data_IF_301503376613
#
_entry.id   IF_301503376613
#
_cell.length_a   1.000
_cell.length_b   1.000
_cell.length_c   1.000
_cell.angle_alpha   90.00
_cell.angle_beta   90.00
_cell.angle_gamma   90.00
#
_symmetry.space_group_name_H-M   'P 1'
#
loop_
_entity.id
_entity.type
_entity.pdbx_description
1 polymer ?
#
# COMPACT_ATOMS: atom_id res chain seq x y z
N UNK A 1 20.10 65.12 22.73
CA UNK A 1 21.09 65.12 23.88
C UNK A 1 20.39 64.38 25.15
N UNK A 2 21.30 63.32 25.48
CA UNK A 2 20.43 62.53 26.48
C UNK A 2 19.85 61.37 26.14
N UNK A 3 20.70 59.95 25.57
CA UNK A 3 21.19 58.99 26.65
C UNK A 3 20.92 58.29 27.21
N UNK A 4 21.06 56.54 26.63
CA UNK A 4 21.47 55.38 27.51
C UNK A 4 20.01 54.82 28.36
N UNK A 5 19.78 53.55 28.34
CA UNK A 5 20.52 52.42 29.13
C UNK A 5 20.09 51.34 28.23
N UNK A 6 20.60 50.19 28.58
CA UNK A 6 20.91 48.65 28.61
C UNK A 6 19.73 48.13 29.72
N UNK A 7 19.41 46.72 29.15
CA UNK A 7 19.23 45.87 30.27
C UNK A 7 18.70 44.08 29.15
N UNK A 8 19.68 43.31 29.68
CA UNK A 8 19.47 41.73 29.06
C UNK A 8 18.79 41.30 30.32
N UNK A 9 18.23 40.19 29.41
CA UNK A 9 17.42 38.84 30.62
C UNK A 9 17.00 37.69 29.48
N UNK A 10 17.54 36.26 29.98
CA UNK A 10 17.59 35.27 29.39
C UNK A 10 16.12 34.75 29.26
N UNK A 11 15.09 34.66 28.34
CA UNK A 11 13.99 33.93 28.39
C UNK A 11 14.13 31.94 28.46
N UNK A 12 14.15 31.17 29.34
CA UNK A 12 14.11 30.01 29.50
C UNK A 12 12.65 29.40 28.71
N UNK A 13 12.52 28.47 28.12
CA UNK A 13 11.99 27.29 28.30
C UNK A 13 10.03 27.37 27.71
N UNK A 14 10.01 26.90 26.72
CA UNK A 14 9.19 25.77 26.07
C UNK A 14 9.27 24.65 25.12
N UNK A 15 8.91 23.57 24.88
CA UNK A 15 8.80 22.73 25.69
C UNK A 15 7.52 22.39 24.58
N UNK A 16 7.84 21.72 23.67
CA UNK A 16 6.65 20.24 23.21
C UNK A 16 6.71 20.57 21.50
N UNK A 17 7.38 19.60 20.62
CA UNK A 17 6.13 18.90 19.49
C UNK A 17 6.96 17.33 19.60
N UNK A 18 6.28 16.68 20.22
CA UNK A 18 6.78 15.16 20.09
C UNK A 18 6.55 14.99 18.91
N UNK A 19 7.15 14.57 17.75
CA UNK A 19 7.45 13.64 16.51
C UNK A 19 6.71 12.02 17.21
N UNK A 20 5.67 11.88 16.83
CA UNK A 20 5.12 10.40 17.13
C UNK A 20 5.05 10.06 15.74
N UNK A 21 6.88 9.50 15.75
CA UNK A 21 7.08 8.65 15.14
C UNK A 21 6.27 7.12 14.76
N UNK A 22 6.35 6.41 13.62
CA UNK A 22 6.04 4.93 13.59
C UNK A 22 6.04 3.92 14.73
N UNK A 23 5.56 3.77 15.52
CA UNK A 23 4.95 3.00 16.61
C UNK A 23 5.22 1.36 16.21
N UNK A 24 6.58 1.17 16.01
CA UNK A 24 6.82 -0.30 15.65
C UNK A 24 6.70 -0.99 16.51
N UNK A 25 5.94 -2.02 16.60
CA UNK A 25 5.51 -3.12 17.80
C UNK A 25 6.58 -4.16 17.41
N UNK A 26 7.76 -4.28 18.01
CA UNK A 26 8.56 -5.69 17.74
C UNK A 26 7.60 -7.11 18.85
N UNK A 27 6.47 -7.42 18.25
CA UNK A 27 6.10 -9.28 19.32
C UNK A 27 7.47 -10.12 18.78
N UNK A 28 8.29 -9.46 19.70
CA UNK A 28 9.51 -10.74 19.61
C UNK A 28 9.39 -12.54 19.58
N UNK A 29 7.98 -12.56 19.11
CA UNK A 29 7.45 -14.16 19.49
C UNK A 29 7.25 -14.44 18.04
N UNK A 30 6.22 -13.69 17.42
CA UNK A 30 6.02 -13.49 16.13
C UNK A 30 7.37 -13.49 14.86
N UNK A 31 7.42 -14.60 14.16
CA UNK A 31 8.38 -14.06 12.77
C UNK A 31 8.40 -13.42 11.63
N UNK A 32 7.37 -12.23 12.13
CA UNK A 32 7.62 -11.14 11.08
C UNK A 32 7.61 -9.54 12.08
N UNK A 33 7.60 -8.71 11.42
CA UNK A 33 7.41 -7.57 12.02
C UNK A 33 6.34 -6.75 11.59
N UNK A 34 5.69 -5.56 12.17
CA UNK A 34 4.01 -5.17 11.49
C UNK A 34 4.18 -3.41 11.59
N UNK A 35 3.61 -3.11 11.05
CA UNK A 35 3.41 -1.60 10.56
C UNK A 35 2.33 -1.64 10.31
N UNK A 36 1.90 -0.48 10.89
CA UNK A 36 0.47 0.16 10.04
C UNK A 36 0.85 1.36 9.58
N UNK A 37 0.09 1.02 8.14
CA UNK A 37 0.36 2.44 7.38
C UNK A 37 -1.11 3.40 6.68
N UNK A 38 -1.23 4.13 6.23
CA UNK A 38 -1.75 4.96 6.24
C UNK A 38 -3.43 4.41 7.05
N UNK A 39 -3.34 4.50 8.30
CA UNK A 39 -3.84 4.26 9.55
C UNK A 39 -4.97 3.15 9.83
N UNK A 40 -4.75 2.08 8.30
CA UNK A 40 -5.34 1.22 8.07
C UNK A 40 -4.91 0.13 7.23
N UNK A 41 -3.84 0.00 6.56
CA UNK A 41 -3.01 -1.02 6.10
C UNK A 41 -1.94 -1.73 6.98
N UNK A 42 -1.86 -3.05 7.41
CA UNK A 42 -1.23 -3.99 7.91
C UNK A 42 0.05 -4.05 7.26
N UNK A 43 1.34 -3.78 7.50
CA UNK A 43 2.41 -4.53 6.95
C UNK A 43 3.20 -5.10 7.50
N UNK A 44 2.87 -6.54 7.28
CA UNK A 44 3.77 -7.45 7.52
C UNK A 44 4.97 -7.98 6.91
N UNK A 45 6.24 -7.76 7.59
CA UNK A 45 7.35 -8.28 6.62
C UNK A 45 8.14 -9.71 7.78
N UNK A 46 8.06 -10.64 7.01
CA UNK A 46 8.38 -11.56 7.24
C UNK A 46 10.04 -11.91 6.92
N UNK A 47 10.60 -12.91 7.85
CA UNK A 47 12.02 -13.09 7.73
C UNK A 47 11.83 -14.52 7.06
N UNK A 48 11.10 -15.56 6.62
CA UNK A 48 11.18 -16.28 6.14
C UNK A 48 9.55 -16.66 4.96
N UNK A 49 9.78 -17.09 3.33
CA UNK A 49 8.57 -17.37 2.86
C UNK A 49 7.69 -19.04 3.34
N UNK A 50 8.19 -19.28 3.92
CA UNK A 50 8.02 -20.60 4.68
C UNK A 50 6.71 -20.10 5.95
N UNK A 51 7.35 -19.66 6.28
CA UNK A 51 6.45 -18.87 7.68
C UNK A 51 5.73 -17.87 7.75
N UNK A 52 5.48 -16.85 5.79
CA UNK A 52 4.72 -16.10 5.70
C UNK A 52 3.67 -16.91 5.36
N UNK A 53 3.94 -17.79 4.06
CA UNK A 53 2.72 -18.81 3.77
C UNK A 53 2.19 -19.51 4.41
N UNK A 54 2.61 -20.08 5.66
CA UNK A 54 2.18 -21.54 6.59
C UNK A 54 0.94 -20.41 7.13
N UNK A 55 1.74 -18.79 7.37
CA UNK A 55 0.06 -18.23 8.10
C UNK A 55 -0.56 -17.73 7.28
N UNK A 56 -0.15 -17.48 6.22
CA UNK A 56 -1.24 -16.64 5.35
C UNK A 56 -1.95 -17.05 4.10
N UNK A 57 -1.32 -18.53 3.96
CA UNK A 57 -2.17 -19.72 2.48
C UNK A 57 -3.66 -19.95 2.94
N UNK A 58 -3.80 -19.96 4.41
CA UNK A 58 -5.04 -20.39 4.72
C UNK A 58 -6.51 -19.47 4.52
N UNK A 59 -5.61 -18.00 4.15
CA UNK A 59 -6.87 -16.95 4.07
C UNK A 59 -6.73 -16.99 2.66
N UNK A 60 -5.52 -16.81 1.79
CA UNK A 60 -5.22 -16.47 0.68
C UNK A 60 -6.20 -17.28 -0.18
N UNK A 61 -5.69 -18.55 0.38
CA UNK A 61 -6.35 -19.58 -0.51
C UNK A 61 -7.71 -19.29 -0.63
N UNK A 62 -8.59 -19.35 0.43
CA UNK A 62 -10.06 -18.96 0.74
C UNK A 62 -10.80 -18.30 -0.24
N UNK A 63 -10.03 -17.13 -0.20
CA UNK A 63 -10.19 -15.90 -1.57
C UNK A 63 -10.08 -15.88 -2.70
N UNK A 64 -8.93 -16.54 -3.12
CA UNK A 64 -7.57 -16.85 -4.66
C UNK A 64 -7.78 -17.85 -4.94
N UNK A 65 -8.12 -18.95 -4.44
CA UNK A 65 -7.30 -20.28 -4.52
C UNK A 65 -6.05 -20.06 -4.26
N UNK A 66 -5.57 -21.77 -4.76
CA UNK A 66 -4.20 -22.31 -4.04
C UNK A 66 -3.11 -21.99 -5.08
N UNK A 67 -2.20 -21.02 -4.99
CA UNK A 67 -1.16 -20.71 -5.36
C UNK A 67 0.40 -21.30 -4.61
N UNK A 68 1.21 -22.06 -4.92
CA UNK A 68 2.40 -22.55 -5.01
C UNK A 68 3.36 -21.30 -4.67
N UNK A 69 3.76 -21.39 -3.40
CA UNK A 69 4.86 -20.67 -3.74
C UNK A 69 5.24 -18.84 -3.51
N UNK A 70 3.75 -18.70 -3.69
CA UNK A 70 3.90 -17.04 -3.35
C UNK A 70 4.89 -16.19 -2.51
N UNK A 71 5.41 -14.98 -3.29
CA UNK A 71 5.92 -13.87 -2.76
C UNK A 71 5.84 -12.85 -1.68
N UNK A 72 4.41 -12.77 -1.84
CA UNK A 72 3.49 -11.96 -1.06
C UNK A 72 2.36 -12.30 -0.81
N UNK A 73 1.36 -12.30 0.29
CA UNK A 73 0.11 -11.66 0.59
C UNK A 73 -0.39 -10.75 0.47
N UNK A 74 -1.43 -10.26 -0.15
CA UNK A 74 -2.36 -8.97 -0.50
C UNK A 74 -3.96 -9.05 -0.21
N UNK A 75 -4.61 -8.78 0.66
CA UNK A 75 -6.21 -9.20 0.94
C UNK A 75 -6.76 -8.24 1.70
N UNK A 76 -7.84 -7.94 1.53
CA UNK A 76 -8.86 -7.25 2.69
C UNK A 76 -9.26 -8.14 3.60
N UNK A 77 -9.38 -7.08 5.09
CA UNK A 77 -9.36 -8.39 6.26
C UNK A 77 -11.08 -7.49 6.33
N UNK A 78 -11.62 -9.75 6.34
CA UNK A 78 -13.61 -9.02 6.50
C UNK A 78 -13.86 -9.14 7.63
N UNK A 79 -14.51 -8.07 8.24
CA UNK A 79 -14.95 -8.57 9.37
C UNK A 79 -16.36 -9.32 9.66
N UNK A 80 -16.28 -9.50 10.79
CA UNK A 80 -17.26 -11.44 11.22
C UNK A 80 -16.78 -12.36 10.84
N UNK A 81 -15.98 -12.25 9.41
CA UNK A 81 -15.48 -13.74 8.95
C UNK A 81 -14.14 -14.26 10.42
N UNK A 82 -15.06 -15.77 10.74
CA UNK A 82 -14.16 -16.56 11.95
C UNK A 82 -12.64 -16.67 11.50
N UNK A 83 -12.21 -17.20 10.58
CA UNK A 83 -10.61 -17.11 10.09
C UNK A 83 -9.62 -15.57 9.88
N UNK A 84 -10.69 -14.70 9.41
CA UNK A 84 -9.72 -13.65 9.61
C UNK A 84 -9.85 -13.02 11.03
N UNK A 85 -10.74 -13.12 12.35
CA UNK A 85 -11.15 -12.65 13.44
C UNK A 85 -9.89 -13.41 14.30
N UNK A 86 -9.61 -14.97 14.15
CA UNK A 86 -8.82 -15.91 14.64
C UNK A 86 -7.53 -15.24 14.15
N UNK A 87 -6.95 -15.02 13.04
CA UNK A 87 -5.78 -14.63 12.75
C UNK A 87 -5.39 -13.43 13.37
N UNK A 88 -6.11 -12.10 13.13
CA UNK A 88 -5.91 -10.68 14.03
C UNK A 88 -6.06 -10.91 15.03
N UNK A 89 -6.36 -11.79 15.71
CA UNK A 89 -5.87 -12.35 17.27
C UNK A 89 -4.43 -12.44 17.40
N UNK A 90 -4.27 -13.40 16.42
CA UNK A 90 -3.20 -14.49 16.58
C UNK A 90 -1.62 -13.24 16.31
N UNK A 91 -1.96 -12.64 15.32
CA UNK A 91 -0.93 -11.69 14.71
C UNK A 91 -0.80 -10.33 15.68
N UNK A 92 -1.09 -10.35 16.17
CA UNK A 92 -1.73 -8.95 16.98
C UNK A 92 -2.02 -7.52 16.28
N UNK A 93 -2.93 -7.84 14.95
CA UNK A 93 -3.43 -7.03 14.24
C UNK A 93 -4.17 -5.82 15.17
N UNK A 94 -4.45 -4.77 14.97
CA UNK A 94 -4.75 -3.69 15.45
C UNK A 94 -6.56 -3.71 14.64
N UNK A 95 -7.40 -3.22 15.66
CA UNK A 95 -9.01 -3.34 14.88
C UNK A 95 -9.06 -2.39 13.81
N UNK A 96 -8.44 -1.51 13.71
CA UNK A 96 -8.23 -0.32 12.51
C UNK A 96 -7.98 -1.11 11.40
N UNK A 97 -6.98 -2.00 10.67
CA UNK A 97 -6.68 -2.39 10.42
C UNK A 97 -7.87 -3.14 9.08
N UNK A 98 -7.69 -2.67 7.96
CA UNK A 98 -8.95 -2.95 7.05
C UNK A 98 -8.40 -4.01 5.79
N UNK A 99 -6.86 -3.94 5.76
CA UNK A 99 -6.14 -4.43 4.32
C UNK A 99 -4.82 -4.93 4.54
N UNK A 100 -4.49 -6.14 4.74
CA UNK A 100 -3.38 -6.78 4.91
C UNK A 100 -2.39 -6.64 3.14
N UNK A 101 -0.87 -6.25 3.98
CA UNK A 101 0.07 -6.66 2.75
C UNK A 101 1.30 -7.44 3.46
N UNK A 102 1.68 -8.80 2.76
CA UNK A 102 2.49 -9.17 3.84
C UNK A 102 3.86 -9.78 2.64
N UNK A 103 4.91 -9.26 3.36
CA UNK A 103 6.54 -10.11 1.45
C UNK A 103 7.37 -10.05 3.12
N UNK A 104 8.60 -10.63 2.54
CA UNK A 104 9.81 -10.82 2.69
C UNK A 104 10.61 -9.00 2.89
N UNK A 105 11.02 -9.19 4.01
CA UNK A 105 12.25 -8.33 4.40
C UNK A 105 13.05 -7.73 3.24
N UNK A 106 12.98 -6.62 2.99
CA UNK A 106 13.90 -6.30 2.39
C UNK A 106 13.60 -6.08 0.90
N UNK A 107 11.75 -6.31 0.70
CA UNK A 107 11.41 -6.33 -0.63
C UNK A 107 10.01 -4.98 -0.50
N UNK A 108 11.12 -3.78 -0.93
CA UNK A 108 10.55 -2.48 -1.07
C UNK A 108 10.02 -2.10 -2.04
N UNK A 109 9.77 -2.86 -2.96
CA UNK A 109 9.62 -2.42 -4.60
C UNK A 109 8.42 -3.15 -4.77
N UNK A 110 7.93 -4.32 -4.57
CA UNK A 110 7.13 -4.64 -3.92
C UNK A 110 5.85 -3.93 -3.45
N UNK A 111 6.23 -3.55 -2.19
CA UNK A 111 5.57 -2.81 -1.27
C UNK A 111 4.54 -1.46 -1.88
N UNK A 112 5.60 -0.87 -2.80
CA UNK A 112 5.13 0.29 -3.51
C UNK A 112 3.70 -0.14 -4.28
N UNK A 113 3.82 -1.23 -4.98
CA UNK A 113 2.49 -1.81 -5.63
C UNK A 113 1.40 -2.46 -4.82
N UNK A 114 2.02 -3.32 -3.96
CA UNK A 114 0.66 -3.27 -2.82
C UNK A 114 -0.13 -2.71 -2.51
N UNK A 115 0.78 -1.32 -1.73
CA UNK A 115 0.08 -0.42 -1.34
C UNK A 115 -0.96 0.21 -2.39
N UNK A 116 -0.63 0.44 -3.57
CA UNK A 116 -1.53 0.85 -4.85
C UNK A 116 -2.68 -0.40 -4.89
N UNK A 117 -2.53 -1.40 -4.55
CA UNK A 117 -3.80 -2.33 -4.91
C UNK A 117 -4.84 -2.02 -3.39
N UNK A 118 -4.09 -1.44 -2.15
CA UNK A 118 -4.62 -1.10 -1.00
C UNK A 118 -5.62 -0.09 -1.07
N UNK A 119 -4.71 0.54 -1.80
CA UNK A 119 -5.77 1.63 -2.12
C UNK A 119 -6.80 1.83 -3.10
N UNK A 120 -6.70 1.44 -4.08
CA UNK A 120 -7.33 0.94 -5.28
C UNK A 120 -9.02 0.18 -4.50
N UNK A 121 -9.03 -0.61 -3.67
CA UNK A 121 -9.79 -1.30 -2.55
C UNK A 121 -10.25 -0.69 -1.50
N UNK A 122 -9.45 0.21 -0.52
CA UNK A 122 -10.37 0.83 0.54
C UNK A 122 -10.81 2.40 -0.21
N UNK A 123 -10.48 3.12 -0.97
CA UNK A 123 -10.76 4.37 -1.58
C UNK A 123 -11.49 4.22 -2.58
N UNK A 124 -12.63 4.64 -2.64
CA UNK A 124 -13.91 4.66 -3.69
C UNK A 124 -13.66 5.31 -4.69
N UNK A 125 -13.14 6.74 -4.11
CA UNK A 125 -13.19 7.91 -5.36
C UNK A 125 -11.60 7.61 -5.92
N UNK A 126 -10.94 6.93 -5.47
CA UNK A 126 -9.68 6.57 -6.46
C UNK A 126 -9.55 5.89 -7.21
N UNK A 127 -10.69 4.40 -6.98
CA UNK A 127 -11.13 3.62 -7.86
C UNK A 127 -11.68 4.24 -8.88
N UNK A 128 -12.40 5.30 -8.85
CA UNK A 128 -13.51 5.94 -9.62
C UNK A 128 -12.72 6.77 -10.33
N UNK A 129 -11.72 7.63 -9.97
CA UNK A 129 -10.40 8.33 -10.49
C UNK A 129 -9.44 7.26 -11.82
N UNK A 130 -9.52 5.90 -11.25
CA UNK A 130 -8.43 5.04 -12.31
C UNK A 130 -9.57 4.66 -13.50
N UNK A 131 -11.03 4.02 -13.06
CA UNK A 131 -11.79 4.37 -14.06
C UNK A 131 -11.99 5.18 -15.18
N UNK A 132 -11.84 6.69 -14.77
CA UNK A 132 -12.26 8.10 -15.45
C UNK A 132 -10.88 7.92 -16.35
N UNK A 133 -9.50 7.86 -16.06
CA UNK A 133 -8.44 7.15 -16.60
C UNK A 133 -8.34 6.54 -17.72
N UNK A 134 -8.75 5.55 -17.04
CA UNK A 134 -8.49 4.27 -18.59
C UNK A 134 -9.43 4.93 -19.64
N UNK A 135 -11.18 4.94 -19.52
CA UNK A 135 -11.78 5.20 -20.08
C UNK A 135 -11.68 6.82 -20.95
N UNK A 136 -11.34 7.91 -20.16
CA UNK A 136 -11.17 9.18 -20.81
C UNK A 136 -9.63 9.78 -21.26
N UNK A 137 -8.65 8.92 -20.89
CA UNK A 137 -7.33 9.87 -21.20
C UNK A 137 -6.72 8.69 -21.99
N UNK A 138 -7.03 7.32 -22.00
CA UNK A 138 -6.29 6.68 -22.76
C UNK A 138 -7.97 6.48 -23.99
N UNK A 139 -6.75 6.19 -25.33
CA UNK A 139 -7.52 5.70 -26.28
C UNK A 139 -7.74 4.24 -26.51
N UNK A 140 -8.95 3.65 -27.50
CA UNK A 140 -8.62 2.67 -27.10
C UNK A 140 -8.06 1.82 -27.78
N UNK A 141 -7.13 2.14 -28.54
CA UNK A 141 -5.66 1.11 -28.96
C UNK A 141 -5.00 0.90 -27.54
N UNK A 142 -4.26 2.28 -26.79
CA UNK A 142 -3.94 1.83 -25.38
C UNK A 142 -4.61 0.99 -24.68
N UNK A 143 -5.80 1.11 -24.38
CA UNK A 143 -6.55 -0.19 -23.67
C UNK A 143 -6.32 -1.42 -24.23
N UNK A 144 -6.37 -1.41 -25.44
CA UNK A 144 -6.34 -2.56 -25.99
C UNK A 144 -4.66 -3.50 -25.56
N UNK A 145 -3.76 -2.48 -26.53
CA UNK A 145 -2.63 -2.92 -25.72
C UNK A 145 -1.88 -3.46 -24.28
N UNK A 146 -2.56 -2.37 -23.45
CA UNK A 146 -2.63 -2.60 -22.37
C UNK A 146 -2.87 -3.99 -21.50
N UNK A 147 -4.57 -4.10 -22.14
CA UNK A 147 -5.22 -5.18 -21.64
C UNK A 147 -4.51 -6.53 -22.14
N UNK A 148 -3.38 -6.39 -23.74
CA UNK A 148 -3.13 -7.20 -24.07
C UNK A 148 -1.66 -7.90 -23.18
N UNK A 149 -1.27 -6.52 -22.67
CA UNK A 149 0.23 -6.71 -21.97
C UNK A 149 -0.11 -7.39 -20.45
N UNK A 150 -1.32 -7.07 -19.90
CA UNK A 150 -1.74 -8.32 -18.90
C UNK A 150 -2.25 -9.62 -19.08
N UNK A 151 -3.11 -9.64 -19.91
CA UNK A 151 -3.39 -11.16 -20.58
C UNK A 151 -2.01 -11.78 -20.56
N UNK A 152 -1.19 -11.21 -21.18
CA UNK A 152 0.49 -11.93 -21.43
C UNK A 152 0.74 -12.65 -19.91
N UNK A 153 0.80 -11.43 -19.08
CA UNK A 153 1.41 -11.92 -17.90
C UNK A 153 -0.14 -12.87 -16.66
N UNK A 154 -0.95 -13.58 -17.70
CA UNK A 154 -1.62 -14.17 -17.41
C UNK A 154 -3.16 -12.88 -15.92
N UNK A 155 -3.15 -11.85 -15.88
CA UNK A 155 -3.89 -11.44 -15.36
C UNK A 155 -5.36 -11.94 -15.77
N UNK A 156 -6.07 -12.05 -14.78
CA UNK A 156 -7.67 -12.21 -15.07
C UNK A 156 -8.51 -10.04 -15.68
N UNK A 157 -9.03 -10.56 -16.62
CA UNK A 157 -9.77 -8.85 -16.72
C UNK A 157 -10.47 -8.70 -15.40
N UNK A 158 -11.29 -8.97 -14.95
CA UNK A 158 -11.77 -8.68 -13.79
C UNK A 158 -10.63 -7.82 -12.80
N UNK A 159 -9.12 -8.00 -12.79
CA UNK A 159 -8.29 -7.07 -12.27
C UNK A 159 -7.45 -6.65 -12.72
N UNK A 160 -7.84 -6.21 -14.35
CA UNK A 160 -6.92 -5.40 -15.38
C UNK A 160 -6.84 -3.85 -14.81
N UNK A 161 -8.26 -3.32 -14.57
CA UNK A 161 -7.53 -1.68 -14.07
C UNK A 161 -7.37 -1.38 -13.21
N UNK A 162 -7.07 -3.00 -12.00
CA UNK A 162 -6.15 -2.75 -10.20
C UNK A 162 -4.58 -2.70 -10.59
N UNK A 163 -4.35 -3.82 -11.62
CA UNK A 163 -3.21 -4.20 -11.97
C UNK A 163 -2.17 -2.76 -12.92
N UNK A 164 -3.39 -2.34 -13.47
CA UNK A 164 -3.49 -1.04 -14.52
C UNK A 164 -2.32 0.21 -13.54
N UNK A 165 -3.10 0.34 -12.67
CA UNK A 165 -3.22 1.32 -11.99
C UNK A 165 -2.08 1.19 -11.24
N UNK A 166 -1.61 0.05 -10.15
CA UNK A 166 -0.26 -0.14 -9.69
C UNK A 166 0.55 0.20 -10.60
N UNK A 167 0.88 -0.68 -11.53
CA UNK A 167 1.90 -0.48 -12.50
C UNK A 167 2.28 0.55 -13.17
N UNK A 168 1.34 1.76 -13.49
CA UNK A 168 1.42 2.84 -13.59
C UNK A 168 1.66 3.78 -13.45
N UNK A 169 1.60 3.75 -11.73
CA UNK A 169 1.84 4.29 -10.36
C UNK A 169 3.67 4.18 -9.93
N UNK A 170 3.86 2.97 -9.84
CA UNK A 170 5.21 2.42 -9.56
C UNK A 170 5.78 2.01 -10.66
N UNK A 171 5.52 1.61 -11.75
CA UNK A 171 6.92 1.51 -12.54
C UNK A 171 7.40 2.54 -13.74
N UNK A 172 8.20 2.21 -14.57
CA UNK A 172 9.06 3.47 -15.17
C UNK A 172 7.86 4.75 -16.07
N UNK A 173 7.95 5.19 -16.69
CA UNK A 173 6.37 5.72 -17.75
C UNK A 173 6.45 5.14 -19.11
N UNK A 174 6.84 4.27 -19.18
CA UNK A 174 7.03 3.56 -20.65
C UNK A 174 6.84 1.77 -20.22
N UNK A 175 6.70 1.74 -19.04
CA UNK A 175 6.22 0.59 -18.90
C UNK A 175 5.43 -1.22 -19.81
N UNK A 176 4.50 -0.26 -20.24
CA UNK A 176 3.16 -0.69 -21.15
C UNK A 176 3.85 -0.38 -22.60
N UNK A 177 5.23 -0.16 -22.80
CA UNK A 177 6.01 0.58 -24.26
C UNK A 177 5.21 1.77 -24.95
N UNK A 178 4.85 2.83 -24.08
CA UNK A 178 3.67 3.71 -24.79
C UNK A 178 4.37 4.54 -23.64
N UNK A 179 4.10 5.96 -24.30
CA UNK A 179 3.84 7.50 -23.56
C UNK A 179 2.54 7.40 -22.26
N UNK A 180 2.37 6.95 -21.70
CA UNK A 180 0.89 7.56 -20.79
C UNK A 180 1.25 8.34 -19.40
N UNK A 181 2.25 9.53 -19.82
CA UNK A 181 2.07 10.96 -19.04
C UNK A 181 0.74 11.55 -18.43
N UNK A 182 -0.04 11.53 -19.48
CA UNK A 182 -1.19 12.12 -18.71
C UNK A 182 -2.03 11.64 -17.80
N UNK A 183 -1.85 10.10 -18.26
CA UNK A 183 -2.54 8.90 -17.29
C UNK A 183 -2.03 8.93 -15.67
N UNK A 184 -0.29 9.08 -15.88
CA UNK A 184 0.40 8.76 -15.21
C UNK A 184 -0.02 10.07 -13.80
N UNK A 185 0.01 11.26 -14.60
CA UNK A 185 0.17 12.86 -13.66
C UNK A 185 -1.33 12.61 -13.33
N UNK A 186 -2.45 12.48 -13.52
CA UNK A 186 -4.28 12.12 -13.23
C UNK A 186 -3.92 11.42 -11.94
N UNK A 187 -3.91 9.53 -12.24
CA UNK A 187 -3.08 9.27 -10.90
C UNK A 187 -2.41 9.54 -9.55
N UNK A 188 -1.57 9.93 -9.96
CA UNK A 188 -0.36 10.82 -9.18
C UNK A 188 -1.23 12.25 -8.58
N UNK A 189 -1.60 12.92 -8.91
CA UNK A 189 -2.78 13.64 -8.29
C UNK A 189 -3.74 13.45 -7.28
N UNK A 190 -4.22 12.13 -7.46
CA UNK A 190 -4.97 11.57 -6.32
C UNK A 190 -4.00 11.08 -5.27
N UNK A 191 -2.89 11.05 -5.22
CA UNK A 191 -2.06 10.95 -3.85
C UNK A 191 -2.01 12.28 -2.88
N UNK A 192 -2.58 11.68 -1.55
CA UNK A 192 -2.40 12.91 -0.78
C UNK A 192 -0.34 13.47 -0.12
N UNK A 193 -0.35 14.41 -0.29
CA UNK A 193 0.54 14.72 0.43
C UNK A 193 1.52 14.09 1.45
N UNK A 194 2.29 13.39 1.51
CA UNK A 194 2.96 12.20 2.39
C UNK A 194 2.78 10.82 2.05
N UNK A 195 1.77 10.80 2.02
CA UNK A 195 1.46 9.06 1.27
C UNK A 195 2.81 8.33 1.15
N UNK A 196 2.92 7.03 0.91
CA UNK A 196 4.03 6.80 0.59
C UNK A 196 4.67 6.08 -0.66
N UNK A 197 4.36 7.22 -1.65
CA UNK A 197 5.08 7.54 -2.71
C UNK A 197 6.27 7.95 -2.38
#
# INVERSE_FOLDING_TARGET
MGKNSKGGGPGKGDGGKGATGPSSASSGASGFSLELREGCVALLRFRSRDGMNALLDPLSNAAEGVIANRLGHNFALIDGNKLHSDFRRAAGLPKQARYLIATLDGDAHSIRHEMCHARYHLQPEYRDTVQRVWTECLAAAQRDAITAFLNRLKYDAVVHLDEFQAYLVTEKPNFFGMDLGEAQQRLAASFAPGSWR
#
